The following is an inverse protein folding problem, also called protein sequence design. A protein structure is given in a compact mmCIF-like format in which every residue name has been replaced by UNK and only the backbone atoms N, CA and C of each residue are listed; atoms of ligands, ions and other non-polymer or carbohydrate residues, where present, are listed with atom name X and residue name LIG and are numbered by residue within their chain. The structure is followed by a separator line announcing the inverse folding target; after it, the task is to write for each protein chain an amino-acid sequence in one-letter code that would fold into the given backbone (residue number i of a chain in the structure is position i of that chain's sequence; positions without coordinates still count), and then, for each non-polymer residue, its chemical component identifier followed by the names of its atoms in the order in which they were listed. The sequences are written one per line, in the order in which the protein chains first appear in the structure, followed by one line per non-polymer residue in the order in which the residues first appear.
data_IF_961818804017
#
_entry.id   IF_961818804017
#
_cell.length_a   1.000
_cell.length_b   1.000
_cell.length_c   1.000
_cell.angle_alpha   90.00
_cell.angle_beta   90.00
_cell.angle_gamma   90.00
#
_symmetry.space_group_name_H-M   'P 1'
#
loop_
_entity.id
_entity.type
_entity.pdbx_description
1 polymer ?
#
# COMPACT_ATOMS: atom_id res chain seq x y z
N UNK A 1 41.36 10.41 11.30
CA UNK A 1 41.10 10.57 9.64
C UNK A 1 41.37 11.82 9.07
N UNK A 2 41.59 13.09 8.76
CA UNK A 2 42.00 13.77 8.24
C UNK A 2 43.78 14.01 8.07
N UNK A 3 44.52 13.86 9.06
CA UNK A 3 45.55 13.98 9.45
C UNK A 3 46.34 12.67 9.03
N UNK A 4 45.68 11.30 9.19
CA UNK A 4 46.08 10.25 8.75
C UNK A 4 46.05 10.00 7.12
N UNK A 5 44.97 10.79 6.51
CA UNK A 5 44.79 10.81 5.44
C UNK A 5 46.11 12.08 4.24
N UNK A 6 46.20 12.84 4.93
CA UNK A 6 47.35 13.15 4.58
C UNK A 6 48.40 13.18 5.03
N UNK A 7 48.86 12.49 6.05
CA UNK A 7 49.89 11.72 5.80
C UNK A 7 50.17 10.70 4.39
N UNK A 8 49.02 9.74 4.16
CA UNK A 8 49.17 8.77 3.47
C UNK A 8 49.74 9.05 1.59
N UNK A 9 48.91 10.35 1.70
CA UNK A 9 48.95 11.08 0.41
C UNK A 9 50.63 11.30 0.22
N UNK A 10 50.86 12.21 0.87
CA UNK A 10 52.40 12.71 1.22
C UNK A 10 52.89 11.73 0.90
N UNK A 11 53.01 10.80 1.76
CA UNK A 11 53.54 9.37 1.17
C UNK A 11 53.91 8.56 0.36
N UNK A 12 52.85 8.41 -0.62
CA UNK A 12 52.19 8.07 -1.83
C UNK A 12 52.97 8.96 -2.98
N UNK A 13 52.71 10.54 -3.03
CA UNK A 13 53.41 11.09 -3.92
C UNK A 13 55.30 10.88 -3.91
N UNK A 14 55.79 10.87 -2.50
CA UNK A 14 56.84 10.88 -2.39
C UNK A 14 57.24 9.40 -2.72
N UNK A 15 56.90 8.36 -2.53
CA UNK A 15 57.23 7.27 -3.38
C UNK A 15 56.99 6.97 -4.40
N UNK A 16 56.03 7.76 -5.16
CA UNK A 16 56.00 7.76 -6.15
C UNK A 16 57.26 8.00 -7.21
N UNK A 17 57.42 9.50 -6.40
CA UNK A 17 58.28 10.75 -6.85
C UNK A 17 60.25 9.81 -7.16
N UNK A 18 60.23 9.24 -5.74
CA UNK A 18 60.98 8.44 -5.70
C UNK A 18 61.42 6.86 -6.36
N UNK A 19 60.60 6.67 -7.10
CA UNK A 19 60.41 5.29 -7.98
C UNK A 19 60.88 5.66 -9.46
N UNK A 20 60.72 7.26 -9.87
CA UNK A 20 60.61 7.83 -10.93
C UNK A 20 62.22 8.24 -11.14
N UNK A 21 62.27 9.58 -9.64
CA UNK A 21 63.86 10.09 -10.09
C UNK A 21 64.82 9.15 -9.48
N UNK A 22 64.77 8.17 -8.61
CA UNK A 22 65.92 7.05 -8.47
C UNK A 22 66.36 6.35 -9.79
N UNK A 23 65.76 5.39 -10.55
CA UNK A 23 66.07 5.05 -11.69
C UNK A 23 66.75 6.00 -12.66
N UNK A 24 65.89 6.98 -12.63
CA UNK A 24 66.96 8.12 -13.88
C UNK A 24 68.45 8.43 -13.11
N UNK A 25 68.15 9.19 -12.11
CA UNK A 25 69.93 9.11 -11.69
C UNK A 25 70.89 8.12 -11.29
N UNK A 26 70.22 6.60 -11.30
CA UNK A 26 71.41 6.02 -11.42
C UNK A 26 71.55 5.25 -13.45
N UNK A 27 70.63 5.67 -14.05
CA UNK A 27 70.71 5.45 -15.16
C UNK A 27 71.98 6.32 -15.58
N UNK A 28 71.29 7.99 -15.82
CA UNK A 28 72.08 8.68 -16.33
C UNK A 28 73.59 9.19 -15.92
N UNK A 29 73.98 8.47 -14.50
CA UNK A 29 74.99 8.18 -14.23
C UNK A 29 76.07 6.98 -14.93
N UNK A 30 75.20 6.39 -15.52
CA UNK A 30 76.14 5.18 -16.27
C UNK A 30 75.84 5.33 -17.61
N UNK A 31 75.38 5.96 -18.27
CA UNK A 31 75.00 5.91 -19.94
C UNK A 31 75.14 6.88 -20.46
N UNK A 32 75.58 8.37 -20.51
CA UNK A 32 76.11 8.98 -21.06
C UNK A 32 74.64 9.62 -22.21
N UNK A 33 73.41 9.52 -21.24
CA UNK A 33 72.60 10.21 -21.92
C UNK A 33 72.04 11.59 -21.89
N UNK A 34 71.59 11.81 -23.60
CA UNK A 34 71.82 13.05 -23.51
C UNK A 34 70.51 14.19 -23.11
N UNK A 35 71.09 15.70 -21.99
CA UNK A 35 70.07 16.83 -21.08
C UNK A 35 68.88 16.51 -21.48
N UNK A 36 68.86 16.49 -22.69
CA UNK A 36 67.00 16.70 -23.10
C UNK A 36 66.00 15.34 -22.60
N UNK A 37 66.40 14.49 -22.25
CA UNK A 37 65.35 13.16 -21.41
C UNK A 37 65.35 13.57 -20.02
N UNK A 38 66.24 14.74 -19.73
CA UNK A 38 66.65 14.88 -17.64
C UNK A 38 65.40 15.72 -17.85
N UNK A 39 64.90 16.84 -18.68
CA UNK A 39 64.74 17.79 -19.17
C UNK A 39 63.21 17.39 -19.38
N UNK A 40 62.95 16.61 -20.30
CA UNK A 40 61.30 15.84 -20.38
C UNK A 40 60.63 15.60 -19.22
N UNK A 41 61.39 14.47 -18.25
CA UNK A 41 61.00 13.99 -17.06
C UNK A 41 60.75 15.20 -15.73
N UNK A 42 61.41 16.21 -16.36
CA UNK A 42 61.19 17.10 -14.86
C UNK A 42 60.06 18.34 -15.65
N UNK A 43 59.96 18.05 -17.14
CA UNK A 43 58.47 19.05 -17.39
C UNK A 43 57.53 18.13 -17.39
N UNK A 44 57.36 16.84 -17.41
CA UNK A 44 56.26 16.02 -17.26
C UNK A 44 56.05 15.89 -15.59
N UNK A 45 56.83 15.99 -14.62
CA UNK A 45 57.18 16.32 -12.99
C UNK A 45 55.79 16.94 -12.72
N UNK A 46 56.55 18.16 -13.05
CA UNK A 46 55.54 19.48 -12.74
C UNK A 46 54.51 19.90 -13.30
N UNK A 47 54.38 19.67 -15.14
CA UNK A 47 53.62 19.94 -16.17
C UNK A 47 51.83 19.12 -15.65
N UNK A 48 52.60 18.15 -15.15
CA UNK A 48 51.21 16.85 -14.73
C UNK A 48 50.03 17.34 -13.26
N UNK A 49 50.82 17.96 -12.71
CA UNK A 49 50.08 18.09 -11.50
C UNK A 49 49.06 19.86 -11.65
N UNK A 50 50.13 20.29 -12.06
CA UNK A 50 49.63 21.73 -12.78
C UNK A 50 48.33 21.86 -13.78
N UNK A 51 48.17 20.71 -14.63
CA UNK A 51 47.77 20.17 -15.72
C UNK A 51 46.29 19.95 -14.72
N UNK A 52 46.35 18.96 -13.90
CA UNK A 52 45.13 18.44 -13.00
C UNK A 52 44.80 19.44 -12.11
N UNK A 53 45.57 20.22 -11.83
CA UNK A 53 44.97 21.62 -10.60
C UNK A 53 44.12 22.69 -11.80
N UNK A 54 44.79 22.64 -13.07
CA UNK A 54 43.50 23.54 -13.73
C UNK A 54 42.71 23.22 -14.19
N UNK A 55 42.63 21.89 -14.63
CA UNK A 55 41.64 21.17 -15.27
C UNK A 55 40.62 20.93 -13.71
N UNK A 56 41.07 20.65 -12.28
CA UNK A 56 40.02 20.84 -11.20
C UNK A 56 39.94 21.92 -11.22
N UNK A 57 39.90 23.45 -11.22
CA UNK A 57 39.44 24.33 -11.25
C UNK A 57 38.77 24.63 -12.48
N UNK A 58 39.18 24.40 -13.62
CA UNK A 58 38.01 24.53 -14.68
C UNK A 58 36.77 23.73 -14.24
N UNK A 59 36.93 22.21 -14.62
CA UNK A 59 35.96 21.47 -14.41
C UNK A 59 35.16 21.07 -13.34
N UNK A 60 35.97 20.99 -12.06
CA UNK A 60 35.45 21.01 -10.38
C UNK A 60 34.73 22.06 -9.86
N UNK A 61 34.26 21.55 -8.63
CA UNK A 61 33.33 22.58 -7.86
C UNK A 61 34.60 23.03 -6.75
N UNK A 62 35.44 24.36 -6.68
CA UNK A 62 36.11 24.30 -5.91
C UNK A 62 35.35 25.53 -4.68
N UNK A 63 34.71 25.51 -5.06
CA UNK A 63 33.47 26.08 -4.04
C UNK A 63 33.24 25.30 -2.96
N UNK A 64 33.24 23.89 -3.49
CA UNK A 64 32.28 22.57 -2.56
C UNK A 64 34.03 22.05 -1.01
N UNK A 65 34.99 22.79 -1.36
CA UNK A 65 36.17 22.73 -0.44
C UNK A 65 36.01 23.77 0.14
N UNK A 66 35.34 25.22 -0.20
CA UNK A 66 35.49 25.99 0.98
C UNK A 66 34.35 25.68 1.24
N UNK A 67 34.28 25.12 3.15
CA UNK A 67 33.68 24.63 3.50
C UNK A 67 32.14 25.05 3.27
N UNK A 68 30.96 24.05 3.30
CA UNK A 68 29.93 24.86 3.69
C UNK A 68 29.77 25.71 4.13
N UNK A 69 29.34 27.03 3.59
CA UNK A 69 29.59 28.06 3.55
C UNK A 69 27.74 28.01 4.37
N UNK A 70 28.09 28.03 6.24
CA UNK A 70 26.90 28.04 6.90
C UNK A 70 26.30 29.47 6.76
N UNK A 71 24.90 28.88 5.44
CA UNK A 71 24.21 29.25 5.46
C UNK A 71 23.43 29.05 7.34
N UNK A 72 22.66 29.41 7.84
CA UNK A 72 21.96 29.15 9.39
C UNK A 72 20.90 28.11 8.22
N UNK A 73 21.18 26.85 8.42
CA UNK A 73 19.78 26.31 7.82
C UNK A 73 18.71 26.91 8.72
N UNK A 74 17.69 27.26 7.22
CA UNK A 74 16.98 28.31 7.87
C UNK A 74 15.74 27.72 8.60
N UNK A 75 15.69 27.53 9.91
CA UNK A 75 14.86 27.06 11.12
C UNK A 75 13.63 26.69 10.50
N UNK A 76 12.62 25.53 10.82
CA UNK A 76 11.24 25.19 10.52
C UNK A 76 10.40 26.85 10.98
N UNK A 77 11.05 27.01 11.86
CA UNK A 77 10.51 28.29 12.52
C UNK A 77 10.16 29.42 12.18
N UNK A 78 11.80 29.45 11.78
CA UNK A 78 12.20 30.73 10.89
C UNK A 78 11.79 30.67 9.58
N UNK A 79 11.45 29.51 9.15
CA UNK A 79 10.69 29.50 7.52
C UNK A 79 9.43 29.93 7.71
N UNK A 80 8.41 29.39 9.19
CA UNK A 80 7.46 29.43 9.23
C UNK A 80 7.17 31.23 9.58
N UNK A 81 7.63 31.82 10.10
CA UNK A 81 7.51 33.38 10.38
C UNK A 81 8.09 34.11 9.31
N UNK A 82 9.16 33.63 8.06
CA UNK A 82 9.14 34.68 7.04
C UNK A 82 7.90 34.17 5.75
N UNK A 83 7.49 33.44 5.97
CA UNK A 83 5.81 33.05 5.21
C UNK A 83 4.49 33.78 6.17
N UNK A 84 4.84 33.92 7.13
CA UNK A 84 3.67 34.60 7.70
C UNK A 84 3.93 35.98 7.76
N UNK A 85 4.82 36.56 7.62
CA UNK A 85 5.48 38.04 7.20
C UNK A 85 4.68 38.42 6.09
N UNK A 86 5.09 37.23 5.06
CA UNK A 86 4.74 37.27 3.41
C UNK A 86 3.42 37.25 2.91
N UNK A 87 2.69 36.61 4.39
CA UNK A 87 0.72 36.64 3.96
C UNK A 87 0.11 37.43 4.56
N UNK A 88 1.12 38.33 5.65
CA UNK A 88 0.65 39.68 6.30
C UNK A 88 0.31 40.89 4.99
N UNK A 89 1.68 40.60 4.10
CA UNK A 89 1.50 41.69 2.92
C UNK A 89 0.82 41.30 1.79
N UNK A 90 0.96 39.65 1.46
CA UNK A 90 -0.13 39.44 0.81
C UNK A 90 -1.26 38.13 0.76
N UNK A 91 -2.30 38.52 1.72
CA UNK A 91 -3.39 38.28 2.25
C UNK A 91 -4.16 37.09 1.04
N UNK A 92 -4.57 37.69 -0.38
CA UNK A 92 -4.48 36.87 -1.03
C UNK A 92 -4.08 35.93 -1.91
N UNK A 93 -2.89 35.61 -1.28
CA UNK A 93 -1.90 34.27 -1.56
C UNK A 93 -2.47 32.55 -0.79
N UNK A 94 -3.49 32.10 -1.17
CA UNK A 94 -4.01 30.95 -1.27
C UNK A 94 -3.16 29.88 -0.92
N UNK A 95 -1.78 29.33 -1.99
CA UNK A 95 -1.30 28.50 -2.03
C UNK A 95 -0.27 28.71 -0.59
N UNK A 96 0.56 29.55 -0.30
CA UNK A 96 0.89 30.48 1.26
C UNK A 96 0.31 30.03 2.38
N UNK A 97 -1.10 30.13 2.23
CA UNK A 97 -2.01 29.97 3.32
C UNK A 97 -2.09 28.27 3.74
N UNK A 98 -2.70 27.57 2.41
CA UNK A 98 -2.33 26.05 2.14
C UNK A 98 -1.40 25.58 2.77
N UNK A 99 0.29 26.03 2.53
CA UNK A 99 1.61 25.46 2.99
C UNK A 99 1.34 25.90 3.92
N UNK A 100 1.38 26.89 5.15
CA UNK A 100 1.28 27.70 6.52
C UNK A 100 0.42 26.47 7.13
N UNK A 101 -0.98 26.04 6.84
CA UNK A 101 -1.59 25.29 7.29
C UNK A 101 -1.29 23.74 7.42
N UNK A 102 -0.53 23.20 6.23
CA UNK A 102 0.22 21.64 6.46
C UNK A 102 1.26 22.19 7.33
N UNK A 103 2.35 23.14 7.22
CA UNK A 103 3.27 22.82 8.11
C UNK A 103 2.78 23.29 9.79
N UNK A 104 2.24 23.57 9.84
CA UNK A 104 1.20 23.49 11.23
C UNK A 104 0.76 22.25 11.65
N UNK A 105 -0.47 21.95 11.03
CA UNK A 105 -0.57 20.46 11.17
C UNK A 105 0.36 19.35 11.04
N UNK A 106 1.56 19.49 10.26
CA UNK A 106 2.30 18.48 10.45
C UNK A 106 3.51 18.55 11.57
N UNK A 107 3.35 19.57 12.18
CA UNK A 107 3.87 19.80 13.37
C UNK A 107 3.67 20.09 14.60
N UNK A 108 2.15 19.37 14.85
CA UNK A 108 1.11 19.41 15.75
C UNK A 108 0.73 20.70 16.27
N UNK A 109 0.67 21.43 15.75
CA UNK A 109 -0.20 22.63 16.20
C UNK A 109 -1.47 23.14 15.70
N UNK A 110 -2.45 22.04 16.09
CA UNK A 110 -3.62 22.02 15.14
C UNK A 110 -4.51 23.26 15.46
N UNK A 111 -4.32 23.77 16.44
CA UNK A 111 -4.89 25.06 16.26
C UNK A 111 -4.71 26.24 15.50
N UNK A 112 -3.01 26.52 15.04
CA UNK A 112 -2.86 27.52 14.23
C UNK A 112 -3.01 26.84 12.63
N UNK A 113 -2.47 25.43 12.26
CA UNK A 113 -3.30 25.13 11.25
C UNK A 113 -4.83 25.53 10.97
N UNK A 114 -5.73 25.23 12.16
CA UNK A 114 -7.33 26.18 11.46
C UNK A 114 -6.91 26.85 11.40
N UNK A 115 -6.29 28.38 11.78
CA UNK A 115 -6.50 29.16 11.87
C UNK A 115 -6.09 29.64 9.82
N UNK A 116 -4.86 29.28 9.30
CA UNK A 116 -3.94 28.98 8.33
C UNK A 116 -5.38 28.50 7.26
N UNK A 117 -5.78 27.30 7.88
CA UNK A 117 -7.03 26.87 6.74
C UNK A 117 -8.09 27.72 6.71
N UNK A 118 -8.02 28.39 8.03
CA UNK A 118 -9.66 28.90 7.68
C UNK A 118 -9.32 30.59 6.94
N UNK A 119 -8.02 30.69 6.96
CA UNK A 119 -7.75 31.88 6.00
C UNK A 119 -7.87 31.34 4.31
N UNK A 120 -7.32 30.10 3.96
CA UNK A 120 -7.04 29.97 2.64
C UNK A 120 -8.87 29.56 2.48
N UNK A 121 -9.81 28.87 2.75
CA UNK A 121 -11.30 28.10 3.05
C UNK A 121 -12.16 29.95 2.63
N UNK A 122 -11.17 31.13 2.77
CA UNK A 122 -12.38 32.05 2.65
C UNK A 122 -11.39 32.89 1.42
N UNK A 123 -10.63 32.53 0.90
CA UNK A 123 -10.02 32.72 -0.75
C UNK A 123 -10.79 31.83 -1.62
N UNK A 124 -10.82 30.34 -1.26
CA UNK A 124 -11.30 29.21 -2.19
C UNK A 124 -12.26 28.38 -1.51
N UNK A 125 -13.56 29.47 -1.23
CA UNK A 125 -14.70 28.46 0.16
C UNK A 125 -15.52 27.49 -0.40
N UNK A 126 -15.38 26.67 -2.04
CA UNK A 126 -16.20 25.77 -2.34
C UNK A 126 -14.64 24.74 -2.84
N UNK A 127 -14.01 25.21 -2.49
CA UNK A 127 -12.43 24.01 -2.83
C UNK A 127 -12.69 22.80 -1.40
N UNK A 128 -13.33 21.56 -1.62
CA UNK A 128 -13.58 20.65 -0.90
C UNK A 128 -12.18 19.78 -0.58
N UNK A 129 -11.04 20.16 -0.90
CA UNK A 129 -10.15 19.49 -0.18
C UNK A 129 -9.61 20.40 1.37
N UNK A 130 -9.46 21.73 0.87
CA UNK A 130 -9.69 22.96 1.72
C UNK A 130 -10.66 23.01 3.03
N UNK A 131 -11.92 22.76 2.54
CA UNK A 131 -12.97 22.30 3.74
C UNK A 131 -12.20 21.16 4.39
N UNK A 132 -12.20 19.76 3.59
CA UNK A 132 -11.95 18.66 4.78
C UNK A 132 -10.56 19.07 5.46
N UNK A 133 -9.70 19.26 4.84
CA UNK A 133 -8.16 19.54 5.77
C UNK A 133 -8.62 21.13 7.13
N UNK A 134 -9.35 21.97 6.97
CA UNK A 134 -9.87 22.81 7.77
C UNK A 134 -10.35 22.34 8.86
N UNK A 135 -11.43 20.99 8.46
CA UNK A 135 -12.37 20.09 9.57
C UNK A 135 -11.38 19.35 9.97
N UNK A 136 -10.97 18.57 9.96
CA UNK A 136 -9.68 17.75 10.51
C UNK A 136 -8.96 18.36 11.82
N UNK A 137 -7.92 19.72 11.15
CA UNK A 137 -7.38 19.89 12.07
C UNK A 137 -8.16 20.94 13.45
N UNK A 138 -9.65 21.53 12.89
CA UNK A 138 -10.63 21.72 13.92
C UNK A 138 -10.88 20.87 14.93
N UNK A 139 -11.00 19.94 14.67
CA UNK A 139 -11.50 18.37 15.08
C UNK A 139 -10.31 17.70 16.43
N UNK A 140 -8.60 18.40 15.73
CA UNK A 140 -7.93 17.90 16.32
C UNK A 140 -7.06 19.07 17.13
N UNK A 141 -8.09 20.35 16.69
CA UNK A 141 -7.82 21.22 17.72
C UNK A 141 -8.38 21.18 19.58
N UNK A 142 -9.80 21.11 18.76
CA UNK A 142 -10.76 20.54 20.33
C UNK A 142 -10.22 19.09 21.21
N UNK A 143 -10.28 19.39 22.82
CA UNK A 143 -10.30 18.83 23.41
C UNK A 143 -10.94 17.01 22.99
N UNK A 144 -12.52 17.15 22.77
CA UNK A 144 -13.98 16.30 22.58
C UNK A 144 -13.24 15.68 21.28
N UNK A 145 -12.38 16.33 20.27
CA UNK A 145 -12.15 15.87 19.10
C UNK A 145 -13.83 15.62 18.10
N UNK A 146 -14.27 16.13 18.25
CA UNK A 146 -15.77 16.29 17.71
C UNK A 146 -15.78 16.73 16.47
N UNK A 147 -16.78 16.26 15.57
CA UNK A 147 -16.41 17.56 14.44
C UNK A 147 -18.24 16.98 14.08
N UNK A 148 -18.39 18.34 14.70
CA UNK A 148 -20.19 19.01 14.90
C UNK A 148 -20.00 20.21 14.41
N UNK A 149 -21.16 21.16 14.70
CA UNK A 149 -21.25 22.71 13.86
C UNK A 149 -21.02 22.79 12.59
N UNK A 150 -20.40 23.93 12.67
CA UNK A 150 -19.25 24.29 11.31
C UNK A 150 -18.49 23.61 10.45
N UNK A 151 -18.05 22.82 11.58
CA UNK A 151 -17.31 22.03 10.74
C UNK A 151 -17.85 20.75 10.27
N UNK A 152 -18.81 19.55 10.51
CA UNK A 152 -19.66 19.07 10.05
C UNK A 152 -20.68 19.33 9.33
N UNK A 153 -20.79 21.06 9.06
CA UNK A 153 -21.50 21.30 7.41
C UNK A 153 -20.52 21.67 6.71
N UNK A 154 -19.31 22.04 6.54
CA UNK A 154 -18.33 21.94 5.67
C UNK A 154 -17.78 20.50 5.17
N UNK A 155 -18.11 19.60 6.33
CA UNK A 155 -17.52 18.45 5.48
C UNK A 155 -18.70 17.77 5.17
N UNK A 156 -19.59 17.91 5.03
CA UNK A 156 -21.16 17.71 4.74
C UNK A 156 -20.64 18.52 2.98
N UNK A 157 -20.94 19.50 2.82
CA UNK A 157 -20.79 20.17 1.32
C UNK A 157 -19.35 19.67 0.88
N UNK A 158 -18.32 19.27 1.57
CA UNK A 158 -16.98 18.75 0.87
C UNK A 158 -17.28 17.36 -0.13
N UNK A 159 -17.72 16.43 0.50
CA UNK A 159 -18.00 14.76 0.72
C UNK A 159 -19.29 14.88 -0.94
N UNK A 160 -20.14 16.18 -0.41
CA UNK A 160 -21.39 16.81 -1.83
C UNK A 160 -20.41 16.70 -2.91
N UNK A 161 -19.66 17.68 -2.86
CA UNK A 161 -18.87 18.32 -3.68
C UNK A 161 -18.10 17.38 -4.85
N UNK A 162 -17.52 16.60 -3.53
CA UNK A 162 -16.51 15.69 -4.61
C UNK A 162 -17.14 13.55 -3.61
N UNK A 163 -18.06 13.25 -4.08
CA UNK A 163 -18.31 11.78 -3.51
C UNK A 163 -17.67 10.92 -3.32
N UNK A 164 -16.49 11.20 -4.45
CA UNK A 164 -15.33 9.95 -4.24
C UNK A 164 -14.06 9.98 -3.29
N UNK A 165 -14.24 11.60 -2.32
CA UNK A 165 -13.40 11.87 -1.97
C UNK A 165 -12.88 11.19 -0.64
N UNK A 166 -11.78 10.06 -0.36
CA UNK A 166 -11.62 8.69 0.40
C UNK A 166 -11.68 9.65 2.02
N UNK A 167 -11.03 10.41 2.35
CA UNK A 167 -10.71 11.40 3.21
C UNK A 167 -11.98 11.93 4.18
N UNK A 168 -12.81 12.77 2.91
CA UNK A 168 -13.95 13.04 3.60
C UNK A 168 -14.81 12.18 3.98
N UNK A 169 -14.87 10.66 2.87
CA UNK A 169 -16.10 9.91 3.39
C UNK A 169 -15.80 9.43 4.77
N UNK A 170 -14.11 9.38 5.05
CA UNK A 170 -13.28 8.71 6.30
C UNK A 170 -14.08 9.86 7.68
N UNK A 171 -13.84 10.95 7.02
CA UNK A 171 -14.14 11.88 8.46
C UNK A 171 -15.76 12.37 8.76
N UNK A 172 -16.57 11.99 7.35
CA UNK A 172 -18.12 11.73 7.74
C UNK A 172 -18.32 10.85 8.44
N UNK A 173 -18.47 9.61 7.94
CA UNK A 173 -18.60 8.92 8.53
C UNK A 173 -18.41 8.90 10.43
N UNK A 174 -16.87 9.37 10.92
CA UNK A 174 -16.88 9.72 12.45
C UNK A 174 -17.51 10.55 12.60
N UNK A 175 -18.22 11.80 12.16
CA UNK A 175 -18.93 12.59 12.56
C UNK A 175 -20.40 12.25 12.36
N UNK A 176 -20.62 11.28 11.83
CA UNK A 176 -21.90 10.21 12.58
C UNK A 176 -21.93 9.40 13.43
N UNK A 177 -20.63 8.93 13.69
CA UNK A 177 -21.16 7.66 14.96
C UNK A 177 -20.36 8.66 15.89
N UNK A 178 -19.76 9.83 15.82
CA UNK A 178 -19.98 10.60 17.27
C UNK A 178 -21.35 11.00 17.56
N UNK A 179 -22.38 10.94 16.99
CA UNK A 179 -23.53 12.01 17.28
C UNK A 179 -24.37 10.76 16.97
N UNK A 180 -24.28 9.47 17.05
CA UNK A 180 -25.08 8.10 17.64
C UNK A 180 -25.92 7.66 16.18
N UNK A 181 -25.83 8.46 14.75
CA UNK A 181 -26.09 8.28 13.50
C UNK A 181 -25.16 7.04 13.33
N UNK A 182 -25.53 5.76 13.77
CA UNK A 182 -24.63 4.33 13.29
C UNK A 182 -25.11 3.80 11.99
N UNK A 183 -26.23 3.94 11.81
CA UNK A 183 -27.04 3.30 10.73
C UNK A 183 -25.99 4.68 9.12
N UNK A 184 -25.98 5.61 9.50
CA UNK A 184 -25.58 6.61 8.37
C UNK A 184 -23.74 6.50 8.51
N UNK A 185 -23.22 6.41 9.81
CA UNK A 185 -21.94 6.13 9.14
C UNK A 185 -21.54 4.73 8.65
N UNK A 186 -22.33 3.44 8.36
CA UNK A 186 -21.42 2.41 8.15
C UNK A 186 -22.28 2.83 5.97
N UNK A 187 -23.55 3.52 5.90
CA UNK A 187 -23.33 3.74 4.85
C UNK A 187 -22.47 4.28 3.87
N UNK A 188 -21.73 5.59 4.59
CA UNK A 188 -20.81 6.24 4.46
C UNK A 188 -19.59 5.51 4.51
N UNK A 189 -19.02 4.75 5.21
CA UNK A 189 -18.14 3.90 5.05
C UNK A 189 -18.04 2.62 4.56
N UNK A 190 -19.21 2.56 4.02
CA UNK A 190 -19.40 1.04 2.84
C UNK A 190 -18.87 1.76 1.97
N UNK A 191 -19.54 3.23 1.38
CA UNK A 191 -19.12 3.90 0.01
C UNK A 191 -17.35 4.10 -0.26
N UNK A 192 -16.91 4.55 0.36
CA UNK A 192 -15.56 4.52 1.28
C UNK A 192 -15.32 2.94 1.02
N UNK A 193 -15.22 2.12 1.75
CA UNK A 193 -14.34 0.54 1.63
C UNK A 193 -14.63 0.23 0.18
N UNK A 194 -15.44 0.49 -1.09
CA UNK A 194 -15.78 0.45 -2.39
C UNK A 194 -14.66 0.52 -3.26
N UNK A 195 -13.78 2.29 -2.43
CA UNK A 195 -12.78 2.70 -3.11
C UNK A 195 -11.69 2.21 -2.84
N UNK A 196 -11.27 1.50 -1.80
CA UNK A 196 -10.53 1.58 -1.13
C UNK A 196 -9.92 -0.12 -1.59
N UNK A 197 -7.80 -0.48 -1.74
CA UNK A 197 -7.59 -1.08 -2.24
C UNK A 197 -7.90 -2.45 -1.46
N UNK A 198 -8.36 -3.53 -1.89
CA UNK A 198 -8.93 -4.71 -1.14
C UNK A 198 -7.38 -5.01 -0.46
N UNK A 199 -7.63 -6.10 0.94
CA UNK A 199 -6.43 -6.12 1.56
C UNK A 199 -6.06 -4.82 2.34
N UNK A 200 -5.73 -3.76 1.88
CA UNK A 200 -4.88 -2.65 2.24
C UNK A 200 -5.27 -2.97 3.78
N UNK A 201 -4.25 -2.24 4.76
CA UNK A 201 -4.46 -1.67 6.01
C UNK A 201 -5.42 -0.90 6.32
N UNK A 202 -6.01 0.46 5.43
CA UNK A 202 -6.95 1.12 5.50
C UNK A 202 -7.93 0.35 5.29
N UNK A 203 -8.51 -0.12 4.25
CA UNK A 203 -9.61 -1.63 4.17
C UNK A 203 -9.88 -2.21 4.96
N UNK A 204 -8.82 -2.46 6.11
CA UNK A 204 -9.17 -3.51 7.40
C UNK A 204 -10.17 -2.53 8.74
N UNK A 205 -8.99 -1.44 8.54
CA UNK A 205 -9.45 -0.25 9.58
C UNK A 205 -11.15 0.32 9.61
N UNK A 206 -11.22 0.28 7.94
CA UNK A 206 -12.32 0.96 7.67
C UNK A 206 -13.99 -0.64 7.69
N UNK A 207 -13.34 -1.53 7.41
CA UNK A 207 -14.38 -2.76 8.06
C UNK A 207 -14.52 -3.15 9.26
N UNK A 208 -13.67 -2.52 10.40
CA UNK A 208 -13.58 -2.71 11.86
C UNK A 208 -14.71 -1.65 12.22
N UNK A 209 -14.35 -0.30 11.93
CA UNK A 209 -14.89 0.79 11.93
C UNK A 209 -16.91 0.62 11.70
N UNK A 210 -17.28 0.15 10.06
CA UNK A 210 -18.21 -0.51 9.93
C UNK A 210 -19.24 -1.85 10.87
N UNK A 211 -18.46 -2.70 11.67
CA UNK A 211 -18.33 -3.56 12.27
C UNK A 211 -19.00 -2.85 13.64
N UNK A 212 -18.14 -1.99 14.59
CA UNK A 212 -18.62 -1.22 15.31
C UNK A 212 -19.84 -0.29 15.70
N UNK A 213 -19.89 0.03 14.35
CA UNK A 213 -20.74 0.67 13.96
C UNK A 213 -22.59 0.05 13.82
N UNK A 214 -22.34 -1.36 13.10
CA UNK A 214 -23.47 -2.43 13.08
C UNK A 214 -23.44 -2.69 14.19
N UNK A 215 -22.60 -2.89 15.37
CA UNK A 215 -22.90 -3.44 16.73
C UNK A 215 -23.84 -2.52 17.42
N UNK A 216 -23.23 -0.96 17.39
CA UNK A 216 -23.69 0.06 17.90
C UNK A 216 -25.48 0.12 17.58
N UNK A 217 -25.71 0.61 15.91
CA UNK A 217 -26.92 0.66 15.45
C UNK A 217 -27.90 -0.60 16.07
N UNK A 218 -27.38 -2.12 16.19
CA UNK A 218 -27.83 -2.78 17.09
C UNK A 218 -28.27 -3.02 18.42
N UNK A 219 -27.75 -1.73 19.16
CA UNK A 219 -27.96 -0.86 20.65
C UNK A 219 -26.91 -2.05 21.71
N UNK A 220 -25.60 -2.29 21.15
CA UNK A 220 -24.95 -2.51 22.18
C UNK A 220 -23.77 -1.28 22.53
N UNK A 221 -23.48 -1.70 23.57
CA UNK A 221 -22.55 -0.63 24.43
C UNK A 221 -21.41 -0.81 23.26
N UNK A 222 -20.34 0.80 23.40
CA UNK A 222 -19.08 0.24 22.89
C UNK A 222 -18.22 -0.54 23.43
N UNK A 223 -18.01 -0.88 24.77
CA UNK A 223 -17.66 -2.03 25.13
C UNK A 223 -17.85 -3.52 24.41
N UNK A 224 -18.78 -3.21 24.39
CA UNK A 224 -19.71 -4.99 23.96
C UNK A 224 -19.55 -4.48 22.46
N UNK A 225 -19.20 -3.49 21.87
CA UNK A 225 -18.84 -3.59 20.18
C UNK A 225 -17.86 -3.76 20.35
N UNK A 226 -16.35 -3.91 21.47
CA UNK A 226 -15.17 -3.25 21.13
C UNK A 226 -14.68 -4.73 21.36
N UNK A 227 -15.25 -5.69 22.37
CA UNK A 227 -15.00 -7.34 22.70
C UNK A 227 -15.39 -7.90 21.83
N UNK A 228 -16.47 -7.93 20.48
CA UNK A 228 -16.82 -8.25 19.29
C UNK A 228 -15.64 -8.08 18.47
N UNK A 229 -14.98 -7.36 18.54
CA UNK A 229 -13.65 -7.26 17.19
C UNK A 229 -12.60 -7.79 18.63
N UNK A 230 -11.80 -7.73 19.30
CA UNK A 230 -11.08 -8.23 20.13
C UNK A 230 -11.06 -10.15 20.65
N UNK A 231 -12.28 -10.35 20.35
CA UNK A 231 -12.30 -11.62 20.73
C UNK A 231 -11.76 -12.48 20.08
N UNK A 232 -10.89 -13.91 20.10
CA UNK A 232 -10.31 -14.77 19.07
C UNK A 232 -11.43 -15.71 18.71
N UNK A 233 -12.56 -15.10 18.67
CA UNK A 233 -14.00 -16.15 17.73
C UNK A 233 -13.75 -15.66 16.41
N UNK A 234 -12.93 -15.24 15.54
CA UNK A 234 -12.59 -15.56 14.23
C UNK A 234 -12.13 -17.27 13.72
N UNK A 235 -12.48 -17.83 15.19
CA UNK A 235 -12.64 -19.47 15.00
C UNK A 235 -13.66 -20.23 15.01
N UNK A 236 -14.88 -19.00 15.61
CA UNK A 236 -16.01 -20.19 16.22
C UNK A 236 -16.94 -18.88 15.89
N UNK A 237 -17.48 -17.76 15.66
CA UNK A 237 -17.85 -16.55 14.95
C UNK A 237 -17.87 -16.87 13.71
N UNK A 238 -17.48 -17.74 12.27
CA UNK A 238 -17.52 -18.34 11.10
C UNK A 238 -19.33 -18.83 11.34
N UNK A 239 -19.49 -19.53 12.23
CA UNK A 239 -21.12 -19.99 12.20
C UNK A 239 -22.63 -19.09 12.48
N UNK A 240 -22.16 -17.74 12.93
CA UNK A 240 -23.35 -17.13 13.10
C UNK A 240 -23.31 -15.47 12.07
N UNK A 241 -22.05 -15.36 11.41
CA UNK A 241 -22.13 -14.67 10.28
C UNK A 241 -22.32 -14.85 9.06
N UNK A 242 -22.71 -16.43 8.92
CA UNK A 242 -23.03 -16.97 7.60
C UNK A 242 -24.68 -16.39 8.15
N UNK A 243 -25.35 -15.73 8.15
CA UNK A 243 -26.84 -15.51 8.48
C UNK A 243 -26.71 -14.32 7.45
N UNK A 244 -25.71 -13.27 7.04
CA UNK A 244 -25.80 -12.03 6.59
C UNK A 244 -24.95 -11.60 5.25
N UNK A 245 -24.65 -12.91 4.57
CA UNK A 245 -24.08 -12.89 3.15
C UNK A 245 -25.69 -13.71 2.59
N UNK A 246 -26.49 -12.79 2.50
CA UNK A 246 -27.71 -13.80 1.36
C UNK A 246 -27.22 -13.41 -0.07
N UNK A 247 -26.14 -15.05 -0.29
CA UNK A 247 -25.83 -16.08 -0.97
C UNK A 247 -25.61 -16.89 -1.21
N UNK A 248 -26.22 -17.98 -1.95
CA UNK A 248 -25.94 -19.30 -1.45
C UNK A 248 -24.25 -19.68 -1.66
N UNK A 249 -23.80 -20.29 -0.33
CA UNK A 249 -22.30 -20.69 -0.80
C UNK A 249 -22.49 -21.86 -0.13
N UNK A 250 -21.41 -23.27 -0.41
CA UNK A 250 -21.08 -24.70 -0.56
C UNK A 250 -19.69 -24.77 0.19
N UNK A 251 -19.50 -25.54 1.44
CA UNK A 251 -18.37 -25.90 1.63
C UNK A 251 -18.13 -27.18 0.73
N UNK A 252 -16.90 -27.39 0.49
CA UNK A 252 -16.51 -28.16 -0.30
C UNK A 252 -15.29 -29.26 0.17
N UNK A 253 -15.22 -30.01 0.78
CA UNK A 253 -13.85 -30.88 1.01
C UNK A 253 -13.57 -32.06 0.09
N UNK A 254 -12.66 -31.56 -1.21
CA UNK A 254 -12.01 -32.76 -1.49
C UNK A 254 -10.83 -33.56 -1.26
N UNK A 255 -10.51 -35.21 -1.73
CA UNK A 255 -9.78 -35.52 -1.44
C UNK A 255 -9.77 -36.35 -2.47
N UNK A 256 -8.15 -36.95 -2.94
CA UNK A 256 -7.73 -37.72 -3.36
C UNK A 256 -7.43 -39.26 -3.20
N UNK A 257 -8.53 -40.21 -3.81
CA UNK A 257 -8.31 -41.77 -3.42
C UNK A 257 -6.69 -41.62 -3.04
N UNK A 258 -6.53 -42.86 -2.05
CA UNK A 258 -4.50 -42.79 -2.12
C UNK A 258 -4.26 -43.61 -3.29
N UNK A 259 -5.27 -44.56 -4.40
CA UNK A 259 -5.16 -45.40 -5.50
C UNK A 259 -4.41 -44.31 -6.95
N UNK A 260 -5.05 -43.13 -6.82
CA UNK A 260 -4.97 -42.36 -7.88
C UNK A 260 -3.92 -41.24 -7.86
N UNK A 261 -2.95 -41.59 -6.61
CA UNK A 261 -2.02 -40.60 -6.37
C UNK A 261 -0.64 -40.58 -7.24
N UNK A 262 -0.53 -41.55 -7.76
CA UNK A 262 0.71 -41.33 -8.69
C UNK A 262 0.12 -41.35 -10.03
N UNK A 263 -0.89 -41.07 -10.08
CA UNK A 263 -1.75 -40.60 -11.64
C UNK A 263 -1.14 -39.22 -11.50
N UNK A 264 -1.00 -37.86 -10.43
CA UNK A 264 -1.22 -37.06 -10.85
C UNK A 264 0.83 -36.34 -10.72
N UNK A 265 0.10 -35.55 -11.50
CA UNK A 265 2.01 -34.68 -12.06
C UNK A 265 2.12 -33.98 -11.50
N UNK A 266 3.63 -33.22 -11.61
CA UNK A 266 3.82 -32.37 -11.10
C UNK A 266 3.69 -30.99 -11.84
N UNK A 267 2.63 -29.52 -11.67
CA UNK A 267 1.84 -28.70 -12.07
C UNK A 267 0.36 -28.99 -12.46
N UNK A 268 -0.36 -30.24 -12.01
CA UNK A 268 -1.45 -29.91 -12.44
C UNK A 268 -2.48 -29.35 -11.97
N UNK A 269 -3.35 -28.74 -11.86
CA UNK A 269 -4.46 -27.86 -11.64
C UNK A 269 -5.78 -28.59 -11.30
N UNK A 270 -5.93 -28.58 -10.11
CA UNK A 270 -7.55 -28.77 -9.45
C UNK A 270 -8.44 -27.24 -9.77
N UNK A 271 -9.75 -27.84 -10.32
CA UNK A 271 -10.88 -27.41 -10.59
C UNK A 271 -11.77 -28.27 -9.38
N UNK A 272 -12.13 -27.10 -8.86
CA UNK A 272 -13.55 -27.09 -8.35
C UNK A 272 -14.81 -26.45 -8.64
N UNK A 273 -15.74 -27.13 -9.32
CA UNK A 273 -16.74 -26.38 -10.08
C UNK A 273 -18.05 -27.04 -9.45
N UNK A 274 -19.32 -26.14 -9.44
CA UNK A 274 -20.48 -26.78 -8.91
C UNK A 274 -21.36 -25.89 -10.24
N UNK A 275 -22.32 -27.29 -11.08
CA UNK A 275 -22.89 -27.30 -11.93
C UNK A 275 -24.51 -27.41 -11.92
N UNK A 276 -25.51 -26.62 -12.62
CA UNK A 276 -26.80 -26.97 -12.09
C UNK A 276 -27.00 -28.67 -12.48
N UNK A 277 -28.43 -28.78 -11.13
CA UNK A 277 -28.20 -30.49 -11.67
C UNK A 277 -29.17 -30.67 -12.80
N UNK A 278 -30.29 -29.61 -13.03
CA UNK A 278 -31.27 -29.33 -14.49
C UNK A 278 -30.75 -27.62 -15.27
N UNK A 279 -30.08 -28.08 -15.93
CA UNK A 279 -30.11 -26.93 -16.92
C UNK A 279 -28.63 -27.08 -18.16
N UNK A 280 -28.13 -25.49 -18.42
CA UNK A 280 -27.31 -25.72 -19.83
C UNK A 280 -25.65 -26.35 -19.15
N UNK A 281 -25.02 -26.70 -19.63
CA UNK A 281 -23.69 -27.45 -18.45
C UNK A 281 -22.46 -26.63 -18.06
N UNK A 282 -22.80 -25.27 -18.12
CA UNK A 282 -21.94 -24.46 -17.78
C UNK A 282 -22.11 -24.10 -15.90
N UNK A 283 -20.65 -24.50 -15.31
CA UNK A 283 -20.43 -24.07 -14.04
C UNK A 283 -20.93 -22.89 -13.52
N UNK A 284 -21.49 -22.57 -12.51
CA UNK A 284 -22.05 -21.65 -11.66
C UNK A 284 -21.31 -21.35 -10.66
N UNK A 285 -19.86 -21.44 -10.32
CA UNK A 285 -19.01 -21.30 -9.55
C UNK A 285 -17.97 -22.54 -9.90
N UNK A 286 -16.74 -21.93 -10.31
CA UNK A 286 -15.69 -22.46 -10.26
C UNK A 286 -14.45 -21.58 -9.71
N UNK A 287 -13.21 -22.66 -8.80
CA UNK A 287 -12.17 -22.63 -8.33
C UNK A 287 -11.27 -23.13 -8.81
N UNK A 288 -10.18 -22.44 -9.13
CA UNK A 288 -8.92 -23.22 -9.60
C UNK A 288 -7.84 -23.18 -8.49
N UNK A 289 -7.07 -24.35 -7.96
CA UNK A 289 -6.02 -24.28 -7.11
C UNK A 289 -4.83 -25.30 -7.98
N UNK A 290 -3.98 -25.61 -7.39
CA UNK A 290 -3.00 -26.57 -7.19
C UNK A 290 -3.42 -27.91 -7.01
N UNK A 291 -3.15 -28.82 -8.12
CA UNK A 291 -3.61 -29.99 -7.35
C UNK A 291 -2.49 -30.80 -6.15
N UNK A 292 -1.21 -30.13 -5.98
CA UNK A 292 -0.78 -30.22 -5.07
C UNK A 292 -1.33 -29.95 -3.36
N UNK A 293 -2.26 -29.18 -3.62
CA UNK A 293 -3.00 -28.48 -2.13
C UNK A 293 -3.93 -29.75 -1.84
N UNK A 294 -4.42 -30.79 -2.38
CA UNK A 294 -4.93 -32.00 -1.70
C UNK A 294 -4.18 -32.94 -0.41
N UNK A 295 -5.26 -33.06 0.85
CA UNK A 295 -6.88 -32.70 0.86
C UNK A 295 -7.02 -31.25 1.40
N UNK A 296 -7.87 -30.39 0.23
CA UNK A 296 -8.61 -29.07 0.78
C UNK A 296 -9.48 -28.63 0.85
N UNK A 297 -10.50 -27.91 1.72
CA UNK A 297 -11.77 -27.86 1.34
C UNK A 297 -11.85 -26.07 1.00
N UNK A 298 -12.68 -25.88 0.32
CA UNK A 298 -13.10 -24.97 -0.29
C UNK A 298 -14.27 -24.53 -0.41
N UNK A 299 -14.66 -23.07 -0.47
CA UNK A 299 -15.91 -22.60 -0.36
C UNK A 299 -16.26 -21.98 -1.63
N UNK A 300 -17.50 -22.76 -2.01
CA UNK A 300 -18.17 -22.19 -3.61
C UNK A 300 -19.02 -20.69 -3.00
N UNK A 301 -19.01 -19.40 -3.92
CA UNK A 301 -19.81 -18.66 -3.15
C UNK A 301 -20.35 -17.96 -4.48
N UNK A 302 -21.57 -17.24 -4.68
CA UNK A 302 -22.16 -16.64 -5.72
C UNK A 302 -21.54 -15.66 -6.50
N UNK A 303 -20.63 -15.26 -5.95
CA UNK A 303 -19.18 -14.15 -6.25
C UNK A 303 -18.59 -15.04 -7.34
N UNK A 304 -18.33 -16.30 -7.42
CA UNK A 304 -17.61 -16.80 -8.19
C UNK A 304 -18.16 -17.26 -9.53
N UNK A 305 -18.94 -16.81 -9.99
CA UNK A 305 -19.52 -17.11 -11.21
C UNK A 305 -19.23 -16.40 -12.52
N UNK A 306 -18.91 -16.63 -13.89
CA UNK A 306 -18.49 -15.97 -14.67
C UNK A 306 -19.42 -14.51 -15.29
N UNK A 307 -20.76 -14.08 -14.89
CA UNK A 307 -21.86 -13.57 -15.18
C UNK A 307 -22.62 -13.36 -13.74
N UNK A 308 -23.20 -12.18 -13.87
CA UNK A 308 -24.18 -11.80 -12.76
C UNK A 308 -25.09 -12.70 -12.63
N UNK A 309 -25.87 -13.13 -14.50
CA UNK A 309 -26.68 -13.92 -13.86
C UNK A 309 -27.17 -15.45 -13.31
N UNK A 310 -25.40 -15.68 -13.30
CA UNK A 310 -25.78 -17.23 -13.41
C UNK A 310 -24.69 -17.54 -11.88
N UNK A 311 -25.61 -17.44 -10.68
CA UNK A 311 -25.32 -18.06 -8.98
C UNK A 311 -25.63 -19.27 -8.52
N UNK A 312 -24.60 -19.36 -7.57
CA UNK A 312 -25.49 -20.98 -7.32
C UNK A 312 -26.51 -20.47 -6.21
N UNK A 313 -27.13 -19.58 -6.17
CA UNK A 313 -28.24 -18.82 -5.12
C UNK A 313 -29.46 -18.98 -6.30
N UNK A 314 -29.22 -18.82 -8.04
CA UNK A 314 -30.28 -18.87 -8.77
C UNK A 314 -31.13 -20.38 -8.80
N UNK A 315 -30.35 -21.72 -7.99
CA UNK A 315 -30.79 -22.85 -8.23
C UNK A 315 -30.99 -23.33 -7.10
N UNK A 316 -31.93 -24.35 -7.11
CA UNK A 316 -31.78 -24.69 -5.44
C UNK A 316 -30.64 -25.80 -5.14
N UNK A 317 -30.18 -26.71 -6.12
CA UNK A 317 -29.54 -27.92 -6.19
C UNK A 317 -28.39 -28.04 -7.22
N UNK A 318 -27.49 -28.25 -6.93
CA UNK A 318 -26.20 -28.50 -7.81
C UNK A 318 -25.24 -29.64 -7.74
N UNK A 319 -24.61 -30.01 -8.57
CA UNK A 319 -23.78 -31.23 -8.45
C UNK A 319 -22.37 -30.62 -8.47
N UNK A 320 -21.65 -31.14 -7.45
CA UNK A 320 -20.11 -30.06 -6.86
C UNK A 320 -18.92 -31.55 -7.84
N UNK A 321 -18.42 -31.15 -9.29
CA UNK A 321 -17.53 -32.00 -9.10
C UNK A 321 -15.87 -31.04 -9.46
N UNK A 322 -14.99 -32.05 -8.73
CA UNK A 322 -13.48 -31.42 -8.19
C UNK A 322 -12.70 -32.35 -9.64
N UNK A 323 -11.68 -31.76 -10.30
CA UNK A 323 -11.15 -32.49 -11.24
C UNK A 323 -9.64 -31.83 -11.01
N UNK A 324 -9.20 -32.75 -11.17
CA UNK A 324 -7.23 -32.87 -11.44
C UNK A 324 -7.09 -32.51 -13.45
N UNK A 325 -6.58 -31.60 -13.70
CA UNK A 325 -6.76 -31.49 -15.17
C UNK A 325 -5.32 -31.64 -15.39
N UNK A 326 -4.68 -32.17 -15.99
CA UNK A 326 -3.46 -32.07 -17.02
C UNK A 326 -2.95 -30.91 -17.73
N UNK A 327 -4.18 -30.57 -18.55
CA UNK A 327 -3.79 -29.60 -19.63
C UNK A 327 -4.00 -27.95 -19.48
N UNK A 328 -4.35 -27.95 -17.87
CA UNK A 328 -4.43 -26.80 -17.37
C UNK A 328 -5.75 -25.93 -17.89
N UNK A 329 -6.71 -27.02 -18.24
CA UNK A 329 -7.77 -26.51 -18.91
C UNK A 329 -9.22 -26.74 -18.14
N UNK A 330 -10.63 -26.17 -17.85
CA UNK A 330 -11.47 -26.95 -16.90
C UNK A 330 -12.43 -27.78 -17.62
N UNK A 331 -12.21 -27.56 -19.16
CA UNK A 331 -12.73 -29.10 -19.94
C UNK A 331 -12.59 -30.08 -19.82
N UNK A 332 -12.82 -31.14 -19.54
CA UNK A 332 -12.59 -32.69 -19.66
C UNK A 332 -11.94 -32.94 -20.74
N UNK A 333 -10.35 -33.52 -20.49
CA UNK A 333 -10.03 -33.81 -20.98
C UNK A 333 -9.61 -35.46 -20.59
N UNK A 334 -9.17 -37.02 -21.95
CA UNK A 334 -8.88 -37.85 -21.40
C UNK A 334 -7.05 -38.03 -20.59
N UNK A 335 -7.60 -38.83 -19.55
CA UNK A 335 -6.57 -39.18 -18.89
C UNK A 335 -6.31 -37.80 -17.08
N UNK A 336 -7.62 -37.23 -17.48
CA UNK A 336 -7.82 -36.04 -16.24
C UNK A 336 -8.53 -36.73 -15.28
N UNK A 337 -8.44 -36.69 -13.61
CA UNK A 337 -9.08 -37.19 -12.14
C UNK A 337 -10.29 -36.64 -12.36
N UNK A 338 -11.05 -37.24 -11.82
CA UNK A 338 -12.15 -36.58 -11.85
C UNK A 338 -13.20 -37.33 -10.66
N UNK A 339 -14.23 -36.52 -9.80
CA UNK A 339 -14.91 -37.12 -8.51
C UNK A 339 -16.23 -35.89 -8.68
N UNK A 340 -17.49 -36.39 -8.20
CA UNK A 340 -18.87 -35.85 -8.13
C UNK A 340 -19.52 -36.06 -7.15
N UNK A 341 -19.84 -35.42 -6.48
CA UNK A 341 -20.75 -35.80 -5.25
C UNK A 341 -22.26 -34.70 -5.78
N UNK A 342 -23.47 -35.19 -5.41
CA UNK A 342 -24.76 -34.69 -5.56
C UNK A 342 -25.91 -35.51 -5.83
N UNK A 343 -27.61 -35.04 -5.93
CA UNK A 343 -27.64 -33.60 -5.65
C UNK A 343 -27.55 -32.81 -4.78
N UNK A 344 -26.75 -31.71 -4.46
CA UNK A 344 -26.57 -30.88 -3.03
C UNK A 344 -27.30 -29.61 -2.99
N UNK A 345 -27.83 -29.27 -1.76
CA UNK A 345 -28.99 -28.10 -1.95
C UNK A 345 -27.81 -26.76 -1.89
N UNK A 346 -28.10 -25.93 -2.45
CA UNK A 346 -27.18 -24.94 -2.36
C UNK A 346 -27.07 -23.91 -0.93
N UNK A 347 -27.35 -24.20 -0.30
CA UNK A 347 -27.59 -24.14 0.90
C UNK A 347 -27.09 -24.78 2.38
N UNK A 348 -26.27 -25.88 1.71
CA UNK A 348 -26.42 -27.10 2.72
C UNK A 348 -25.14 -26.38 4.14
N UNK A 349 -25.80 -26.56 4.78
CA UNK A 349 -25.15 -26.20 6.00
C UNK A 349 -23.64 -27.14 6.91
N UNK A 350 -23.59 -28.51 5.75
CA UNK A 350 -22.63 -29.34 6.22
C UNK A 350 -21.54 -29.45 4.96
N UNK A 351 -20.50 -29.51 5.27
CA UNK A 351 -19.51 -29.70 4.01
C UNK A 351 -19.63 -31.03 3.18
N UNK A 352 -19.56 -30.57 1.89
CA UNK A 352 -19.71 -32.12 0.63
C UNK A 352 -18.32 -32.67 0.81
N UNK A 353 -18.09 -33.98 0.99
CA UNK A 353 -17.23 -34.49 0.41
C UNK A 353 -17.12 -34.51 -0.47
N UNK A 354 -16.07 -34.26 -1.53
CA UNK A 354 -15.92 -35.55 -3.21
C UNK A 354 -14.40 -35.80 -2.96
N UNK A 355 -15.14 -37.09 -3.41
CA UNK A 355 -13.73 -37.56 -3.43
C UNK A 355 -13.13 -38.39 -5.32
N UNK A 356 -12.03 -37.67 -5.39
CA UNK A 356 -11.68 -37.88 -6.84
C UNK A 356 -10.99 -39.16 -7.00
N UNK A 357 -12.03 -39.80 -7.50
CA UNK A 357 -11.64 -42.02 -7.41
C UNK A 357 -12.00 -42.22 -9.14
N UNK A 358 -11.65 -41.72 -9.86
CA UNK A 358 -11.83 -42.05 -11.43
C UNK A 358 -11.14 -41.20 -12.07
N UNK A 359 -10.72 -41.82 -13.71
CA UNK A 359 -9.94 -41.10 -14.54
C UNK A 359 -11.08 -41.01 -15.49
N UNK A 360 -10.91 -39.79 -16.26
CA UNK A 360 -11.98 -39.57 -17.27
C UNK A 360 -11.64 -40.23 -18.76
#
# INVERSE_FOLDING_TARGET
MKTEFILVATLMVLLALALVVVPMLRRGRRSGQPRHALVLSLLVLFALPLAALGLYLHVGTPAALNKSALQPQMTLDQAVAKLRAELKQHPDNLQGWLMLGRTYAGTERPALARDAYGKALKLAPDNADIMIAWVEVDAMARADHRIEGQARSLLQRAVKADPRNQRGLWLLGISDYQHGHFADAVLTWRRLQALLQPGSKVAQAVKEQIAMANARAAGKTQKQAMALLSSPASSTSAAAAAKADEGAHIAVRVRLDPKLRDHVKPGDTLYVFAKAQRGPPMPLAVIRLKASALPTTVMLTDGMGMTPAMRLSSVPEVMVTARISHSGQPTAAAGDLEGSAGPISTHAAAPVDVTIDHVH
#
